data_IF_578012939136
#
_entry.id   IF_578012939136
#
_cell.length_a   1.000
_cell.length_b   1.000
_cell.length_c   1.000
_cell.angle_alpha   90.00
_cell.angle_beta   90.00
_cell.angle_gamma   90.00
#
_symmetry.space_group_name_H-M   'P 1'
#
loop_
_entity.id
_entity.type
_entity.pdbx_description
1 polymer ?
#
# COMPACT_ATOMS: atom_id res chain seq x y z
N UNK A 1 20.23 -11.76 -14.58
CA UNK A 1 19.38 -12.68 -13.69
C UNK A 1 19.85 -11.77 -12.20
N UNK A 2 18.88 -12.19 -11.40
CA UNK A 2 18.76 -11.26 -10.15
C UNK A 2 19.32 -12.35 -8.86
N UNK A 3 19.65 -12.46 -8.12
CA UNK A 3 20.50 -13.34 -7.07
C UNK A 3 20.36 -12.73 -5.93
N UNK A 4 19.49 -13.33 -4.52
CA UNK A 4 19.16 -12.63 -3.53
C UNK A 4 20.20 -13.57 -2.00
N UNK A 5 20.51 -13.23 -1.47
CA UNK A 5 20.97 -13.42 -0.08
C UNK A 5 19.96 -13.04 1.00
N UNK A 6 19.95 -13.87 1.83
CA UNK A 6 19.05 -13.46 3.10
C UNK A 6 19.43 -13.63 4.29
N UNK A 7 19.04 -13.05 5.16
CA UNK A 7 19.44 -13.64 6.92
C UNK A 7 18.84 -14.56 7.34
N UNK A 8 18.61 -14.83 8.62
CA UNK A 8 18.23 -15.90 9.60
C UNK A 8 16.91 -15.92 9.57
N UNK A 9 16.56 -14.44 9.13
CA UNK A 9 14.60 -14.05 9.53
C UNK A 9 14.05 -14.49 7.83
N UNK A 10 14.87 -15.06 7.01
CA UNK A 10 14.65 -14.86 5.96
C UNK A 10 14.02 -13.26 5.29
N UNK A 11 15.23 -12.50 5.44
CA UNK A 11 14.93 -10.68 4.76
C UNK A 11 16.26 -10.57 4.37
N UNK A 12 15.92 -9.97 3.13
CA UNK A 12 17.11 -9.40 1.72
C UNK A 12 17.77 -9.05 2.41
N UNK A 13 19.35 -9.37 2.41
CA UNK A 13 20.03 -8.60 2.64
C UNK A 13 20.95 -8.22 1.69
N UNK A 14 21.19 -8.76 0.51
CA UNK A 14 21.49 -8.43 -0.88
C UNK A 14 20.73 -8.67 -2.21
N UNK A 15 20.79 -8.38 -2.61
CA UNK A 15 20.41 -8.38 -4.71
C UNK A 15 21.22 -7.97 -5.51
N UNK A 16 21.43 -8.99 -6.64
CA UNK A 16 22.31 -8.22 -7.45
C UNK A 16 21.44 -7.81 -8.62
N UNK A 17 21.70 -6.87 -9.44
CA UNK A 17 20.40 -5.77 -10.00
C UNK A 17 21.13 -5.34 -11.23
N UNK A 18 21.18 -6.39 -12.28
CA UNK A 18 22.87 -6.17 -13.95
C UNK A 18 23.94 -6.05 -13.11
N UNK A 19 24.86 -5.23 -13.05
CA UNK A 19 25.80 -5.00 -12.51
C UNK A 19 26.14 -4.62 -11.00
N UNK A 20 25.27 -4.13 -10.25
CA UNK A 20 24.96 -3.13 -9.46
C UNK A 20 24.58 -4.97 -8.29
N UNK A 21 25.15 -4.39 -7.13
CA UNK A 21 24.67 -5.46 -6.20
C UNK A 21 24.24 -4.10 -5.15
N UNK A 22 23.03 -4.28 -4.19
CA UNK A 22 22.41 -3.61 -3.57
C UNK A 22 22.38 -4.76 -2.27
N UNK A 23 22.42 -3.89 -1.13
CA UNK A 23 22.96 -4.18 -0.31
C UNK A 23 21.72 -3.54 1.08
N UNK A 24 20.73 -4.40 1.95
CA UNK A 24 20.18 -3.67 2.63
C UNK A 24 20.60 -4.35 4.65
N UNK A 25 19.52 -3.44 4.99
CA UNK A 25 20.04 -3.59 6.78
C UNK A 25 19.15 -3.15 7.48
N UNK A 26 18.73 -3.92 8.60
CA UNK A 26 17.46 -3.69 9.36
C UNK A 26 18.19 -3.38 10.98
N UNK A 27 17.20 -2.51 11.48
CA UNK A 27 17.37 -2.07 12.65
C UNK A 27 16.74 -3.71 13.73
N UNK A 28 17.10 -2.98 15.26
CA UNK A 28 16.58 -4.21 16.06
C UNK A 28 15.41 -4.80 16.15
N UNK A 29 14.30 -3.98 15.59
CA UNK A 29 12.87 -3.76 15.78
C UNK A 29 12.73 -4.45 14.32
N UNK A 30 13.37 -5.00 13.34
CA UNK A 30 13.72 -5.15 11.70
C UNK A 30 12.86 -4.57 10.71
N UNK A 31 13.11 -3.28 11.20
CA UNK A 31 12.46 -2.42 10.13
C UNK A 31 13.17 -2.13 9.04
N UNK A 32 13.75 -2.20 7.81
CA UNK A 32 14.40 -1.73 6.77
C UNK A 32 15.50 -0.27 7.16
N UNK A 33 16.39 -0.49 7.50
CA UNK A 33 17.10 0.53 8.05
C UNK A 33 18.11 1.45 7.27
N UNK A 34 18.49 0.72 6.12
CA UNK A 34 19.13 1.13 4.96
C UNK A 34 19.33 0.69 3.87
N UNK A 35 19.19 0.63 2.59
CA UNK A 35 19.40 0.06 1.17
C UNK A 35 20.86 0.77 0.48
N UNK A 36 21.72 0.19 0.09
CA UNK A 36 23.00 0.66 -1.06
C UNK A 36 23.43 0.27 -1.74
N UNK A 37 23.22 0.73 -3.61
CA UNK A 37 23.57 -0.31 -4.45
C UNK A 37 24.55 0.65 -4.96
N UNK A 38 26.06 -0.70 -4.88
CA UNK A 38 27.18 -0.46 -5.03
C UNK A 38 27.78 -0.93 -6.60
N UNK A 39 28.08 -0.21 -7.08
CA UNK A 39 29.18 -0.36 -8.44
C UNK A 39 29.82 -1.48 -8.65
N UNK A 40 29.39 -2.38 -10.15
CA UNK A 40 30.45 -3.13 -10.13
C UNK A 40 31.87 -2.93 -9.71
N UNK A 41 32.75 -4.18 -9.55
CA UNK A 41 33.99 -4.31 -8.49
C UNK A 41 34.04 -3.66 -7.36
N UNK A 42 33.23 -3.20 -7.13
CA UNK A 42 32.96 -2.98 -5.50
C UNK A 42 34.22 -4.03 -4.34
N UNK A 43 34.14 -3.96 -3.25
CA UNK A 43 34.63 -4.90 -2.44
C UNK A 43 33.23 -5.81 -1.40
N UNK A 44 33.17 -6.93 -1.66
CA UNK A 44 32.30 -7.61 -1.30
C UNK A 44 31.79 -7.22 0.26
N UNK A 45 30.58 -6.55 0.44
CA UNK A 45 30.27 -6.61 1.71
C UNK A 45 29.99 -7.43 2.98
N UNK A 46 30.27 -7.29 3.90
CA UNK A 46 30.00 -8.36 4.83
C UNK A 46 29.17 -8.52 5.65
N UNK A 47 28.01 -9.62 6.26
CA UNK A 47 26.85 -9.09 6.25
C UNK A 47 26.33 -8.34 7.72
N UNK A 48 26.10 -7.39 8.22
CA UNK A 48 25.47 -6.51 8.98
C UNK A 48 26.91 -4.95 8.95
N UNK A 49 27.35 -5.04 7.67
CA UNK A 49 28.27 -4.16 7.66
C UNK A 49 27.59 -3.12 6.92
N UNK A 50 27.49 -2.25 7.37
CA UNK A 50 26.70 -0.82 6.43
C UNK A 50 27.84 0.07 5.73
N UNK A 51 27.60 -0.47 4.18
CA UNK A 51 29.00 0.55 3.27
C UNK A 51 28.21 2.11 3.69
N UNK A 52 29.86 2.98 3.05
CA UNK A 52 29.65 4.02 3.10
C UNK A 52 29.21 4.37 1.89
N UNK A 53 28.42 5.72 2.30
CA UNK A 53 27.61 6.08 1.30
C UNK A 53 28.03 6.76 -0.42
N UNK A 54 29.69 6.92 0.29
CA UNK A 54 30.14 7.74 -0.66
C UNK A 54 30.79 6.63 -2.09
N UNK A 55 30.44 6.67 -3.34
CA UNK A 55 31.00 5.82 -4.37
C UNK A 55 29.32 4.59 -4.80
N UNK A 56 28.71 4.86 -3.60
CA UNK A 56 27.60 4.24 -4.39
C UNK A 56 26.25 4.95 -5.26
N UNK A 57 25.51 3.84 -6.08
CA UNK A 57 25.12 4.33 -6.98
C UNK A 57 23.82 5.03 -6.59
N UNK A 58 22.98 4.41 -5.79
CA UNK A 58 21.78 4.63 -5.22
C UNK A 58 22.58 4.34 -3.58
N UNK A 59 21.59 5.64 -2.52
CA UNK A 59 22.04 5.18 -1.29
C UNK A 59 20.67 5.92 0.05
N UNK A 60 20.15 5.03 0.30
CA UNK A 60 19.59 5.55 1.37
C UNK A 60 18.58 5.09 3.08
N UNK A 61 19.00 5.97 3.61
CA UNK A 61 18.96 5.90 5.37
C UNK A 61 17.46 5.99 5.65
N UNK A 62 16.89 5.62 6.55
CA UNK A 62 15.21 5.47 7.41
C UNK A 62 15.76 5.25 8.57
N UNK A 63 14.65 6.24 9.28
CA UNK A 63 14.89 6.32 10.51
C UNK A 63 13.55 6.85 10.95
N UNK A 64 13.28 5.67 11.81
CA UNK A 64 11.85 5.56 12.13
C UNK A 64 11.62 5.66 13.19
N UNK A 65 10.32 6.54 13.92
CA UNK A 65 10.19 7.18 15.22
C UNK A 65 9.28 5.46 16.30
N UNK A 66 9.26 6.08 17.14
CA UNK A 66 8.60 5.06 18.42
C UNK A 66 7.62 4.22 17.81
N UNK A 67 6.95 4.82 17.23
CA UNK A 67 5.59 4.21 16.50
C UNK A 67 5.16 3.66 15.09
N UNK A 68 6.91 3.46 14.51
CA UNK A 68 6.60 2.38 13.42
C UNK A 68 6.84 3.65 11.90
N UNK A 69 6.94 4.69 12.63
CA UNK A 69 6.89 5.46 10.94
C UNK A 69 7.88 5.77 10.49
N UNK A 70 8.09 6.44 9.41
CA UNK A 70 9.36 7.06 8.82
C UNK A 70 9.45 8.16 9.05
N UNK A 71 9.98 8.63 10.32
CA UNK A 71 10.58 10.01 10.29
C UNK A 71 11.35 10.50 9.63
N UNK A 72 12.50 9.97 9.08
CA UNK A 72 13.59 10.53 8.08
C UNK A 72 14.07 9.62 6.95
N UNK A 73 13.68 10.04 6.18
CA UNK A 73 14.44 8.98 4.44
C UNK A 73 15.79 10.15 4.05
N UNK A 74 17.07 10.07 4.40
CA UNK A 74 18.19 10.72 3.91
C UNK A 74 18.62 9.90 2.92
N UNK A 75 18.44 10.36 1.46
CA UNK A 75 18.71 9.60 0.09
C UNK A 75 20.01 10.73 -0.34
N UNK A 76 20.65 9.82 -1.24
CA UNK A 76 21.95 10.13 -1.70
C UNK A 76 21.94 10.97 -3.06
N UNK A 77 20.41 10.86 -3.70
CA UNK A 77 20.00 11.63 -4.41
C UNK A 77 19.48 12.73 -4.20
N UNK A 78 18.38 12.59 -3.51
CA UNK A 78 17.59 13.59 -3.11
C UNK A 78 17.78 14.82 -1.73
N UNK A 79 18.92 14.34 -1.08
CA UNK A 79 19.05 14.61 0.51
C UNK A 79 18.22 14.32 1.05
N UNK A 80 18.43 14.65 2.44
CA UNK A 80 17.57 14.62 3.82
C UNK A 80 15.99 14.89 3.26
N UNK A 81 14.94 13.95 3.61
CA UNK A 81 13.53 14.44 3.94
C UNK A 81 13.01 14.04 4.93
N UNK A 82 12.57 14.92 5.90
CA UNK A 82 11.75 14.65 7.40
C UNK A 82 10.04 14.74 7.04
N UNK A 83 9.80 14.04 8.00
CA UNK A 83 8.35 13.43 7.75
C UNK A 83 7.95 13.44 9.50
N UNK A 84 6.56 14.55 9.29
CA UNK A 84 5.58 14.52 10.78
C UNK A 84 4.21 13.90 10.67
N UNK A 85 3.79 13.60 11.66
CA UNK A 85 2.53 12.31 11.48
C UNK A 85 1.79 13.19 12.74
N UNK A 86 0.56 12.71 13.41
CA UNK A 86 -0.23 12.85 14.14
C UNK A 86 -0.56 12.00 14.88
N UNK A 87 -1.15 12.35 16.02
CA UNK A 87 -1.74 10.80 17.02
C UNK A 87 -2.06 9.44 16.18
N UNK A 88 -3.32 9.79 15.41
CA UNK A 88 -3.73 9.04 14.42
C UNK A 88 -3.13 8.51 12.95
N UNK A 89 -1.60 9.06 13.23
CA UNK A 89 -0.59 8.58 12.33
C UNK A 89 -0.90 9.15 10.88
N UNK A 90 -1.50 10.03 10.79
CA UNK A 90 -2.01 10.86 9.53
C UNK A 90 -0.36 11.84 8.90
N UNK A 91 -0.30 11.62 7.74
CA UNK A 91 1.41 12.12 7.43
C UNK A 91 1.01 13.69 7.29
N UNK A 92 1.50 14.72 8.12
CA UNK A 92 1.21 16.03 8.34
C UNK A 92 1.78 17.24 7.45
N UNK A 93 3.16 16.57 7.49
CA UNK A 93 4.22 17.36 7.11
C UNK A 93 5.09 16.53 6.12
N UNK A 94 5.85 17.41 5.09
CA UNK A 94 7.37 16.13 4.64
C UNK A 94 8.14 17.57 4.24
N UNK A 95 9.03 17.78 4.62
CA UNK A 95 10.01 18.81 4.56
C UNK A 95 10.92 18.58 4.05
N UNK A 96 11.95 18.65 2.51
CA UNK A 96 12.62 18.50 2.10
C UNK A 96 14.34 18.96 2.04
N UNK A 97 15.08 19.10 1.38
CA UNK A 97 16.50 19.93 1.64
C UNK A 97 16.28 20.97 0.20
N UNK A 98 15.48 20.22 -0.49
CA UNK A 98 15.59 20.66 -1.90
C UNK A 98 14.09 22.27 -2.13
N UNK A 99 13.77 22.62 -0.82
CA UNK A 99 13.03 24.12 -0.48
C UNK A 99 11.57 23.54 -0.25
N UNK A 100 11.34 22.10 -0.50
CA UNK A 100 9.84 21.95 -0.59
C UNK A 100 9.32 21.43 0.82
N UNK A 101 8.14 22.04 1.13
CA UNK A 101 7.40 21.90 2.36
C UNK A 101 6.05 21.36 2.24
N UNK A 102 5.53 20.65 2.19
CA UNK A 102 4.44 20.12 2.18
C UNK A 102 3.78 20.24 3.60
N UNK A 103 2.70 20.75 3.84
CA UNK A 103 1.75 20.51 4.84
C UNK A 103 0.52 20.07 4.57
N UNK A 104 -0.05 19.19 5.05
CA UNK A 104 -1.20 18.06 5.33
C UNK A 104 -1.89 18.20 6.35
N UNK A 105 -3.46 19.29 5.99
CA UNK A 105 -4.12 19.39 7.00
C UNK A 105 -5.52 18.10 6.47
N UNK A 106 -6.08 17.90 8.08
CA UNK A 106 -7.54 17.05 7.46
C UNK A 106 -8.74 17.16 8.35
N UNK A 107 -9.74 16.78 8.26
CA UNK A 107 -10.88 17.37 8.80
C UNK A 107 -11.37 15.66 9.31
N UNK A 108 -12.04 15.30 10.38
CA UNK A 108 -12.39 14.73 11.29
C UNK A 108 -12.37 13.46 10.33
N UNK A 109 -13.04 13.23 9.28
CA UNK A 109 -13.59 12.11 8.40
C UNK A 109 -12.41 11.92 7.91
N UNK A 110 -11.20 12.50 7.74
CA UNK A 110 -9.62 12.14 7.05
C UNK A 110 -9.50 12.75 5.44
N UNK A 111 -10.18 13.27 5.18
CA UNK A 111 -10.43 14.17 3.87
C UNK A 111 -9.15 15.24 4.11
N UNK A 112 -8.07 14.84 2.81
CA UNK A 112 -6.78 15.72 2.76
C UNK A 112 -7.32 16.94 2.25
N UNK A 113 -7.02 18.43 3.27
CA UNK A 113 -7.81 20.01 2.57
C UNK A 113 -6.86 20.63 1.98
N UNK A 114 -7.33 21.43 1.53
CA UNK A 114 -6.61 22.31 0.21
C UNK A 114 -5.35 23.46 1.51
N UNK A 115 -5.90 23.60 2.72
CA UNK A 115 -5.41 24.70 4.03
C UNK A 115 -6.24 24.06 5.41
N UNK A 116 -5.22 24.73 6.21
CA UNK A 116 -5.99 24.25 7.32
C UNK A 116 -7.46 25.19 7.92
N UNK A 117 -7.70 26.40 7.09
CA UNK A 117 -8.75 27.00 7.38
C UNK A 117 -9.99 26.32 6.81
N UNK A 118 -9.68 25.39 5.75
CA UNK A 118 -11.12 24.89 5.12
C UNK A 118 -11.69 24.31 5.96
N UNK A 119 -12.79 23.94 5.55
CA UNK A 119 -14.39 23.85 6.86
C UNK A 119 -14.03 21.75 6.28
N UNK A 120 -15.45 21.12 6.78
CA UNK A 120 -15.48 20.03 6.59
C UNK A 120 -16.00 19.71 5.03
N UNK A 121 -15.55 18.28 4.87
CA UNK A 121 -15.84 17.97 3.22
C UNK A 121 -16.73 17.19 3.26
N UNK A 122 -18.01 17.76 2.83
CA UNK A 122 -19.39 17.34 2.63
C UNK A 122 -19.24 15.81 2.09
N UNK A 123 -19.95 15.08 2.40
CA UNK A 123 -20.28 13.52 1.77
C UNK A 123 -18.62 12.78 1.21
N UNK A 124 -17.54 13.47 1.75
CA UNK A 124 -16.27 13.27 1.34
C UNK A 124 -15.77 13.28 0.12
N UNK A 125 -17.09 14.39 -0.77
CA UNK A 125 -16.27 14.81 -2.09
C UNK A 125 -15.95 15.97 -2.00
N UNK A 126 -14.54 16.06 -2.30
CA UNK A 126 -14.02 16.89 -2.15
C UNK A 126 -14.27 18.40 -3.69
N UNK A 127 -14.54 19.59 -3.48
CA UNK A 127 -15.34 20.63 -4.38
C UNK A 127 -14.00 20.51 -5.33
N UNK A 128 -12.33 20.57 -4.95
CA UNK A 128 -11.31 20.83 -5.92
C UNK A 128 -10.48 21.11 -4.85
N UNK A 129 -9.04 20.69 -5.92
CA UNK A 129 -7.64 20.75 -5.21
C UNK A 129 -7.01 21.78 -5.46
N UNK A 130 -6.18 22.64 -5.14
CA UNK A 130 -5.45 24.01 -4.93
C UNK A 130 -6.47 24.83 -6.42
N UNK A 131 -5.66 24.91 -7.37
CA UNK A 131 -6.69 25.60 -8.66
C UNK A 131 -7.63 24.90 -9.53
N UNK A 132 -7.88 23.50 -9.18
CA UNK A 132 -8.56 22.69 -9.65
C UNK A 132 -10.03 22.86 -9.37
N UNK A 133 -11.46 22.31 -9.81
CA UNK A 133 -12.56 22.38 -9.57
C UNK A 133 -13.06 20.94 -9.79
N UNK A 134 -13.77 20.32 -9.11
CA UNK A 134 -14.04 18.92 -9.42
C UNK A 134 -15.94 19.01 -9.30
N UNK A 135 -15.94 18.06 -9.81
CA UNK A 135 -17.50 18.02 -10.17
C UNK A 135 -18.14 16.60 -10.17
N UNK A 136 -18.99 16.20 -9.57
CA UNK A 136 -19.10 14.44 -9.18
C UNK A 136 -20.94 14.20 -9.89
N UNK A 137 -20.85 13.09 -10.48
CA UNK A 137 -22.56 12.44 -10.33
C UNK A 137 -23.23 12.00 -8.99
N UNK A 138 -24.27 11.47 -9.07
CA UNK A 138 -25.18 10.79 -8.49
C UNK A 138 -24.35 10.12 -7.29
N UNK A 139 -23.46 9.05 -8.19
CA UNK A 139 -22.86 7.71 -7.77
C UNK A 139 -21.24 8.36 -7.22
N UNK A 140 -21.25 9.22 -7.25
CA UNK A 140 -20.15 9.79 -6.66
C UNK A 140 -18.75 9.35 -7.38
N UNK A 141 -18.88 9.59 -8.37
CA UNK A 141 -17.83 9.34 -9.67
C UNK A 141 -17.24 10.70 -9.82
N UNK A 142 -15.74 11.51 -9.84
CA UNK A 142 -15.74 12.96 -10.93
C UNK A 142 -16.18 12.93 -11.97
N UNK A 143 -16.54 13.95 -12.48
CA UNK A 143 -17.43 13.86 -13.92
C UNK A 143 -16.82 15.25 -14.57
N UNK A 144 -15.86 16.20 -13.80
CA UNK A 144 -15.38 17.37 -14.18
C UNK A 144 -14.03 17.70 -13.42
N UNK A 145 -12.95 18.18 -13.98
CA UNK A 145 -11.77 18.33 -13.18
C UNK A 145 -10.89 18.69 -13.85
N UNK A 146 -10.13 20.07 -13.86
CA UNK A 146 -9.35 20.75 -14.83
C UNK A 146 -10.56 21.56 -15.93
N UNK A 147 -9.98 21.31 -17.07
CA UNK A 147 -10.53 21.35 -18.28
C UNK A 147 -11.06 19.92 -18.51
N UNK A 148 -10.51 18.54 -17.84
CA UNK A 148 -11.40 17.56 -18.15
C UNK A 148 -12.74 17.12 -18.17
N UNK A 149 -13.47 16.14 -18.86
CA UNK A 149 -14.71 16.16 -18.41
C UNK A 149 -14.49 14.00 -18.81
N UNK A 150 -14.90 13.59 -17.38
CA UNK A 150 -14.29 12.06 -17.16
C UNK A 150 -16.29 11.35 -17.26
N UNK A 151 -16.41 10.66 -17.85
CA UNK A 151 -17.28 9.37 -18.14
C UNK A 151 -17.27 7.84 -18.13
N UNK A 152 -18.39 7.81 -16.92
CA UNK A 152 -17.85 6.66 -16.49
C UNK A 152 -19.05 5.51 -17.07
N UNK A 153 -18.83 4.23 -16.73
CA UNK A 153 -20.04 2.84 -17.16
C UNK A 153 -20.70 2.39 -16.03
N UNK A 154 -21.77 1.58 -16.23
CA UNK A 154 -22.60 1.17 -14.92
C UNK A 154 -22.14 0.45 -13.87
N UNK A 155 -20.52 -0.19 -14.09
CA UNK A 155 -20.03 -0.74 -13.31
C UNK A 155 -18.89 0.14 -12.36
N UNK A 156 -19.23 1.36 -12.37
CA UNK A 156 -17.82 2.49 -11.88
C UNK A 156 -16.40 2.75 -12.65
N UNK A 157 -16.75 2.47 -13.97
CA UNK A 157 -15.16 2.17 -14.84
C UNK A 157 -14.87 3.41 -15.51
N UNK A 158 -13.84 4.20 -15.48
CA UNK A 158 -14.04 5.36 -16.04
C UNK A 158 -13.38 4.75 -18.02
N UNK A 159 -14.60 5.24 -18.60
CA UNK A 159 -14.75 4.79 -19.88
C UNK A 159 -14.05 5.92 -21.14
N UNK A 160 -14.01 7.17 -20.85
CA UNK A 160 -13.79 8.22 -21.32
C UNK A 160 -13.51 9.53 -20.16
N UNK A 161 -12.60 9.72 -21.29
CA UNK A 161 -11.75 11.35 -20.71
C UNK A 161 -11.57 12.49 -21.78
N UNK A 162 -12.39 13.52 -22.03
CA UNK A 162 -12.18 14.54 -22.70
C UNK A 162 -10.95 15.41 -22.42
N UNK A 163 -10.49 16.09 -23.01
CA UNK A 163 -9.12 16.89 -22.69
C UNK A 163 -8.98 17.94 -23.86
N UNK A 164 -8.94 19.23 -23.46
CA UNK A 164 -9.52 20.04 -24.96
C UNK A 164 -9.62 19.16 -26.05
N UNK A 165 -9.00 19.13 -27.19
CA UNK A 165 -8.65 18.83 -28.84
C UNK A 165 -9.09 17.07 -28.72
N UNK A 166 -8.16 16.53 -27.42
CA UNK A 166 -8.41 15.08 -27.74
C UNK A 166 -9.37 14.55 -26.89
N UNK A 167 -9.66 13.18 -26.34
CA UNK A 167 -10.30 12.28 -26.13
C UNK A 167 -9.72 10.91 -26.08
N UNK A 168 -9.80 10.20 -25.13
CA UNK A 168 -9.26 9.21 -24.55
C UNK A 168 -10.22 8.14 -23.94
N UNK A 169 -9.93 6.74 -24.89
CA UNK A 169 -11.22 5.90 -24.53
C UNK A 169 -10.30 4.74 -23.69
N UNK A 170 -10.84 3.92 -22.13
CA UNK A 170 -10.06 2.88 -21.52
C UNK A 170 -11.53 1.72 -21.96
N UNK A 171 -10.81 0.63 -22.15
CA UNK A 171 -11.44 -0.71 -22.27
C UNK A 171 -10.74 -1.81 -20.88
N UNK A 172 -11.94 -2.58 -20.63
CA UNK A 172 -11.71 -3.60 -19.46
C UNK A 172 -12.33 -4.81 -19.97
N UNK A 173 -11.52 -5.47 -19.27
CA UNK A 173 -12.11 -7.28 -18.86
C UNK A 173 -13.20 -7.64 -18.33
N UNK A 174 -13.64 -8.79 -18.25
CA UNK A 174 -14.95 -8.58 -17.30
C UNK A 174 -14.25 -8.92 -15.86
N UNK A 175 -13.14 -9.28 -15.60
CA UNK A 175 -12.23 -9.12 -13.88
C UNK A 175 -11.94 -7.56 -13.57
N UNK A 176 -12.58 -6.52 -14.70
CA UNK A 176 -12.62 -5.01 -14.04
C UNK A 176 -10.86 -4.68 -14.28
N UNK A 177 -10.11 -5.27 -14.77
CA UNK A 177 -8.70 -4.76 -15.21
C UNK A 177 -8.52 -4.43 -16.62
N UNK A 178 -8.03 -2.93 -16.75
CA UNK A 178 -7.61 -2.08 -17.86
C UNK A 178 -6.52 -3.13 -18.98
N UNK A 179 -7.76 -3.58 -20.13
CA UNK A 179 -6.76 -4.08 -21.03
C UNK A 179 -6.23 -3.54 -22.33
N UNK A 180 -6.94 -1.85 -22.13
CA UNK A 180 -6.66 -0.89 -22.98
C UNK A 180 -6.93 0.48 -23.09
N UNK A 181 -5.87 1.30 -23.07
CA UNK A 181 -5.95 3.00 -23.44
C UNK A 181 -5.55 3.42 -24.94
N UNK A 182 -6.61 4.56 -25.06
CA UNK A 182 -6.34 4.80 -26.29
C UNK A 182 -6.85 6.45 -26.63
N UNK A 183 -6.26 7.29 -27.25
CA UNK A 183 -6.26 8.63 -27.65
C UNK A 183 -6.59 8.96 -29.23
N UNK A 184 -7.27 9.78 -29.34
CA UNK A 184 -7.79 10.15 -30.54
C UNK A 184 -8.29 11.61 -30.54
N UNK A 185 -7.80 12.37 -31.63
CA UNK A 185 -8.70 14.12 -31.63
C UNK A 185 -10.12 14.05 -32.03
N UNK A 186 -10.48 14.80 -30.29
CA UNK A 186 -12.25 14.45 -30.62
C UNK A 186 -13.04 15.13 -32.05
N UNK A 187 -12.46 15.91 -33.17
CA UNK A 187 -12.80 16.13 -34.36
C UNK A 187 -12.51 15.71 -35.60
N UNK A 188 -10.82 14.94 -35.25
CA UNK A 188 -9.87 15.18 -36.39
C UNK A 188 -9.56 13.73 -37.03
N UNK A 189 -10.24 12.67 -36.37
CA UNK A 189 -9.99 11.26 -36.95
C UNK A 189 -10.72 10.24 -36.10
N UNK A 190 -11.04 8.81 -36.39
CA UNK A 190 -10.75 7.49 -36.10
C UNK A 190 -9.83 6.92 -35.68
N UNK A 191 -8.31 7.50 -35.92
CA UNK A 191 -7.31 7.15 -35.76
C UNK A 191 -6.62 7.12 -34.56
N UNK A 192 -6.11 6.36 -33.60
CA UNK A 192 -5.67 6.61 -32.14
C UNK A 192 -4.05 7.44 -32.52
N UNK A 193 -4.00 8.34 -32.06
CA UNK A 193 -2.65 9.32 -32.05
C UNK A 193 -1.59 8.20 -30.97
N UNK A 194 -2.05 7.52 -29.82
CA UNK A 194 -1.48 7.09 -28.93
C UNK A 194 -2.58 6.01 -28.54
N UNK A 195 -2.00 4.63 -28.31
CA UNK A 195 -2.49 3.34 -27.93
C UNK A 195 -1.38 3.23 -26.93
N UNK A 196 -1.95 2.03 -25.75
CA UNK A 196 -1.76 1.49 -24.93
C UNK A 196 -2.38 0.05 -24.48
N UNK A 197 -1.43 -1.21 -24.63
CA UNK A 197 -2.15 -2.35 -24.51
C UNK A 197 -1.67 -2.90 -23.35
N UNK A 198 -2.66 -3.46 -22.45
CA UNK A 198 -2.20 -4.32 -21.21
C UNK A 198 -2.52 -5.84 -20.87
N UNK A 199 -1.54 -6.50 -20.21
CA UNK A 199 -1.53 -7.92 -20.03
C UNK A 199 -1.14 -8.03 -18.52
N UNK A 200 -2.15 -8.88 -18.01
CA UNK A 200 -2.04 -8.98 -16.69
C UNK A 200 -1.94 -10.22 -15.91
N UNK A 201 -1.03 -10.65 -15.11
CA UNK A 201 -1.25 -12.25 -14.53
C UNK A 201 -2.02 -11.59 -12.70
N UNK A 202 -2.97 -12.23 -12.55
CA UNK A 202 -3.70 -12.24 -11.68
C UNK A 202 -4.45 -10.83 -11.80
N UNK A 203 -4.14 -9.97 -10.61
CA UNK A 203 -4.67 -8.34 -10.57
C UNK A 203 -3.20 -7.77 -10.42
N UNK A 204 -2.21 -8.37 -11.17
CA UNK A 204 -0.89 -7.42 -11.35
C UNK A 204 -0.44 -6.95 -12.63
N UNK A 205 -0.48 -6.27 -13.00
CA UNK A 205 0.24 -5.53 -14.11
C UNK A 205 1.44 -6.37 -14.92
N UNK A 206 1.07 -6.89 -15.74
CA UNK A 206 2.49 -8.01 -16.68
C UNK A 206 3.36 -7.28 -17.48
N UNK A 207 2.05 -6.92 -18.47
CA UNK A 207 2.83 -6.03 -19.62
C UNK A 207 2.11 -4.82 -20.16
N UNK A 208 3.22 -3.99 -20.78
CA UNK A 208 2.36 -2.82 -21.32
C UNK A 208 2.36 -3.32 -22.77
N UNK A 209 1.64 -2.62 -23.76
CA UNK A 209 2.84 -2.15 -25.08
C UNK A 209 2.14 -1.15 -25.70
N UNK A 210 3.36 -0.09 -25.47
CA UNK A 210 3.09 1.30 -25.82
C UNK A 210 2.86 1.27 -27.30
N UNK A 211 1.82 2.04 -27.94
CA UNK A 211 2.29 2.31 -30.08
C UNK A 211 3.58 2.71 -29.77
N UNK A 212 4.50 2.47 -31.04
CA UNK A 212 5.90 2.64 -31.32
C UNK A 212 6.55 2.57 -31.07
N UNK A 213 6.36 2.26 -28.79
CA UNK A 213 7.68 1.79 -27.80
C UNK A 213 7.66 0.76 -28.22
N UNK A 214 6.72 -0.54 -28.35
CA UNK A 214 6.71 -1.34 -28.14
C UNK A 214 6.09 -2.61 -26.69
N UNK A 215 6.52 -3.71 -26.56
CA UNK A 215 6.10 -4.31 -25.53
C UNK A 215 7.40 -3.91 -24.38
N UNK A 216 6.76 -4.00 -22.84
CA UNK A 216 7.38 -3.82 -21.66
C UNK A 216 7.10 -4.91 -20.90
N UNK A 217 7.68 -5.56 -20.08
CA UNK A 217 7.42 -7.03 -19.62
C UNK A 217 7.87 -6.25 -17.85
N UNK A 218 7.32 -6.55 -16.98
CA UNK A 218 7.59 -6.67 -15.27
C UNK A 218 7.55 -7.04 -14.87
N UNK A 219 8.36 -7.43 -14.04
CA UNK A 219 9.29 -8.47 -12.95
C UNK A 219 9.12 -7.69 -11.48
N UNK A 220 8.04 -8.70 -10.61
CA UNK A 220 8.31 -8.19 -9.29
C UNK A 220 8.53 -9.45 -8.61
N UNK A 221 8.89 -8.53 -7.11
CA UNK A 221 9.09 -9.55 -6.26
C UNK A 221 8.61 -10.15 -5.88
N UNK A 222 9.01 -11.46 -5.40
CA UNK A 222 7.98 -13.08 -5.39
C UNK A 222 7.36 -12.54 -3.63
N UNK A 223 7.83 -12.20 -2.56
CA UNK A 223 6.91 -11.92 -1.61
C UNK A 223 6.34 -10.50 -1.31
N UNK A 224 6.86 -9.62 -2.05
CA UNK A 224 6.31 -8.36 -2.35
C UNK A 224 5.82 -7.76 -3.10
N UNK A 225 4.47 -8.22 -3.96
CA UNK A 225 4.08 -8.82 -4.97
C UNK A 225 4.01 -7.63 -5.93
N UNK A 226 3.84 -6.23 -5.78
CA UNK A 226 3.76 -5.26 -6.00
C UNK A 226 4.78 -4.18 -5.62
N UNK A 227 5.94 -4.68 -5.33
CA UNK A 227 7.54 -4.37 -5.52
C UNK A 227 8.07 -4.63 -7.20
N UNK A 228 8.24 -3.53 -7.85
CA UNK A 228 8.75 -3.92 -8.88
C UNK A 228 10.14 -3.92 -8.99
N UNK A 229 10.88 -5.32 -9.42
CA UNK A 229 12.82 -5.75 -9.28
C UNK A 229 13.61 -5.61 -10.70
N UNK A 230 12.74 -5.51 -11.52
CA UNK A 230 13.17 -4.77 -13.44
C UNK A 230 11.69 -5.04 -14.23
N UNK A 231 12.04 -4.67 -15.07
CA UNK A 231 11.30 -4.54 -17.06
C UNK A 231 12.31 -5.10 -17.77
N UNK A 232 11.59 -5.46 -18.94
CA UNK A 232 11.81 -5.65 -20.12
C UNK A 232 11.54 -5.62 -21.27
N UNK A 233 12.31 -4.60 -21.91
CA UNK A 233 11.74 -3.92 -23.46
C UNK A 233 12.87 -4.67 -24.41
N UNK A 234 12.10 -4.92 -25.65
CA UNK A 234 12.81 -5.11 -26.90
C UNK A 234 12.57 -7.04 -27.14
N UNK A 235 12.57 -7.27 -28.35
CA UNK A 235 12.49 -8.84 -28.42
C UNK A 235 14.24 -9.24 -29.14
N UNK A 236 14.87 -10.18 -28.59
CA UNK A 236 15.43 -11.30 -29.44
C UNK A 236 16.64 -10.40 -28.75
N UNK A 237 17.70 -10.27 -29.92
CA UNK A 237 19.22 -9.30 -29.34
C UNK A 237 19.07 -8.17 -29.18
N UNK A 238 17.78 -7.44 -29.49
CA UNK A 238 17.91 -6.28 -28.80
C UNK A 238 16.91 -6.07 -27.39
N UNK A 239 16.95 -6.99 -26.95
CA UNK A 239 15.93 -7.03 -25.54
C UNK A 239 17.20 -6.23 -24.25
N UNK A 240 16.00 -5.68 -23.61
CA UNK A 240 16.69 -4.68 -22.85
C UNK A 240 16.02 -5.51 -21.39
N UNK A 241 17.07 -5.24 -20.20
CA UNK A 241 16.88 -5.26 -18.61
C UNK A 241 17.09 -3.92 -17.55
N UNK A 242 16.14 -2.99 -17.37
CA UNK A 242 15.92 -2.48 -16.80
C UNK A 242 15.28 -2.18 -15.14
N UNK A 243 16.58 -2.35 -14.56
CA UNK A 243 16.31 -2.72 -12.57
C UNK A 243 15.71 -1.03 -12.17
N UNK A 244 14.79 -1.78 -11.27
CA UNK A 244 13.80 -0.94 -10.42
C UNK A 244 14.36 -1.18 -8.74
N UNK A 245 14.74 0.46 -8.58
CA UNK A 245 15.09 0.57 -6.99
C UNK A 245 13.99 1.45 -6.00
N UNK A 246 13.77 0.75 -5.25
CA UNK A 246 12.00 1.32 -4.72
C UNK A 246 12.67 1.72 -3.14
N UNK A 247 11.51 2.44 -2.78
CA UNK A 247 11.38 2.93 -1.17
C UNK A 247 10.80 0.83 -0.46
N UNK A 248 10.79 2.16 0.95
CA UNK A 248 10.20 0.74 1.37
C UNK A 248 8.68 0.40 1.11
N UNK A 249 8.01 1.06 0.54
CA UNK A 249 6.08 0.18 0.05
C UNK A 249 6.63 -0.52 -0.75
N UNK A 250 8.03 0.40 -2.12
CA UNK A 250 8.01 -0.35 -3.15
C UNK A 250 8.23 0.26 -4.27
N UNK A 251 7.45 1.65 -4.20
CA UNK A 251 7.24 2.49 -4.84
C UNK A 251 8.66 2.77 -6.07
N UNK A 252 8.45 2.99 -6.81
CA UNK A 252 9.74 2.70 -7.68
C UNK A 252 10.72 4.21 -7.62
N UNK A 253 11.58 4.25 -7.24
CA UNK A 253 12.47 6.05 -6.92
C UNK A 253 13.82 5.83 -8.12
N UNK A 254 14.21 4.74 -8.33
CA UNK A 254 15.16 4.49 -9.48
C UNK A 254 15.24 3.40 -9.97
N UNK A 255 15.64 3.75 -11.47
CA UNK A 255 15.55 2.94 -12.82
C UNK A 255 16.98 2.82 -12.97
N UNK A 256 17.93 1.74 -13.21
CA UNK A 256 18.71 1.55 -13.33
C UNK A 256 19.11 0.40 -15.18
N UNK A 257 20.07 0.77 -16.21
CA UNK A 257 19.94 -0.18 -16.88
C UNK A 257 21.11 -1.71 -16.16
N UNK A 258 21.16 -2.36 -17.63
CA UNK A 258 22.22 -3.38 -16.92
C UNK A 258 23.70 -3.51 -16.63
N UNK A 259 24.13 -2.47 -17.31
CA UNK A 259 25.44 -1.79 -16.46
C UNK A 259 25.70 -1.06 -15.56
N UNK A 260 24.55 -0.92 -14.82
CA UNK A 260 24.28 0.16 -13.39
C UNK A 260 24.43 1.43 -13.93
N UNK A 261 24.27 2.10 -15.44
CA UNK A 261 23.82 3.31 -15.37
C UNK A 261 22.24 3.93 -15.15
N UNK A 262 22.37 4.87 -13.73
CA UNK A 262 20.93 5.49 -14.04
C UNK A 262 20.14 5.90 -14.67
N UNK A 263 19.66 5.61 -15.48
CA UNK A 263 18.35 5.81 -16.25
C UNK A 263 17.56 6.90 -16.29
N UNK A 264 16.98 6.70 -15.12
CA UNK A 264 16.01 7.71 -14.08
C UNK A 264 15.32 7.37 -12.86
N UNK A 265 15.54 8.66 -12.16
CA UNK A 265 15.01 8.81 -11.02
C UNK A 265 13.93 9.68 -11.10
N UNK A 266 12.95 9.52 -9.87
CA UNK A 266 12.00 10.43 -9.29
C UNK A 266 12.13 10.87 -8.31
N UNK A 267 11.36 12.41 -8.42
CA UNK A 267 10.80 13.08 -7.12
C UNK A 267 9.96 12.82 -6.41
N UNK A 268 9.17 11.71 -5.88
CA UNK A 268 8.19 11.44 -5.06
C UNK A 268 8.23 12.22 -4.13
N UNK A 269 6.56 12.76 -3.92
CA UNK A 269 5.82 13.48 -2.83
C UNK A 269 5.35 12.79 -2.30
N UNK A 270 4.97 12.92 -1.02
CA UNK A 270 3.91 12.07 0.12
C UNK A 270 3.01 11.30 -0.79
N UNK A 271 1.76 11.76 -1.44
CA UNK A 271 1.19 11.36 -1.71
C UNK A 271 1.54 10.09 -2.84
N UNK A 272 2.50 9.94 -3.50
CA UNK A 272 3.06 9.42 -4.87
C UNK A 272 3.33 10.15 -5.95
N UNK A 273 2.80 11.22 -5.74
CA UNK A 273 3.35 12.58 -7.04
C UNK A 273 4.51 12.47 -7.35
N UNK A 274 4.86 12.24 -9.01
CA UNK A 274 5.96 12.62 -9.05
C UNK A 274 6.55 13.97 -9.53
N UNK A 275 6.67 14.80 -8.63
CA UNK A 275 7.37 16.22 -9.28
C UNK A 275 7.84 16.32 -10.19
N UNK A 276 9.09 15.82 -10.52
CA UNK A 276 10.44 16.14 -11.07
C UNK A 276 11.26 14.80 -11.85
N UNK A 277 11.41 14.64 -12.81
CA UNK A 277 12.54 13.65 -13.02
C UNK A 277 14.18 14.26 -12.43
N UNK A 278 14.93 13.41 -12.23
CA UNK A 278 16.18 13.99 -11.41
C UNK A 278 17.70 13.43 -12.25
N UNK A 279 17.20 12.63 -13.37
CA UNK A 279 18.38 11.95 -13.66
C UNK A 279 18.55 12.68 -15.21
N UNK A 280 19.90 13.39 -15.54
CA UNK A 280 20.40 13.67 -16.99
C UNK A 280 21.16 12.63 -18.05
N UNK A 281 20.72 11.77 -17.78
CA UNK A 281 21.58 10.30 -18.36
C UNK A 281 21.85 10.73 -19.74
N UNK A 282 21.08 11.75 -20.51
CA UNK A 282 20.58 12.10 -21.69
C UNK A 282 19.52 10.95 -22.75
N UNK A 283 19.38 9.71 -21.83
CA UNK A 283 18.15 8.71 -22.15
C UNK A 283 17.13 9.53 -22.24
N UNK A 284 15.77 9.45 -22.18
CA UNK A 284 14.71 9.37 -22.41
C UNK A 284 14.10 7.85 -21.48
N UNK A 285 13.84 8.14 -20.42
CA UNK A 285 13.40 6.43 -19.61
C UNK A 285 11.77 6.95 -19.12
N UNK A 286 11.08 6.40 -20.08
CA UNK A 286 9.59 6.88 -19.01
C UNK A 286 9.00 5.39 -18.17
N UNK A 287 8.59 5.96 -17.14
CA UNK A 287 8.36 5.30 -15.68
C UNK A 287 7.32 5.58 -15.55
N UNK A 288 5.96 4.23 -15.90
CA UNK A 288 4.49 5.00 -15.31
C UNK A 288 4.47 4.27 -14.21
N UNK A 289 5.01 3.37 -13.62
CA UNK A 289 4.49 2.92 -12.10
C UNK A 289 4.82 3.99 -11.30
N UNK A 290 4.00 4.28 -9.99
CA UNK A 290 3.55 4.78 -9.21
C UNK A 290 4.00 4.02 -7.81
N UNK A 291 2.81 4.36 -6.54
CA UNK A 291 2.50 3.63 -6.02
C UNK A 291 2.83 2.43 -5.68
N UNK A 292 2.62 1.32 -5.21
CA UNK A 292 2.16 -0.21 -5.60
C UNK A 292 1.23 -0.03 -6.20
N UNK A 293 0.89 -0.78 -6.94
CA UNK A 293 -0.41 -1.23 -7.89
C UNK A 293 -0.88 -0.28 -8.61
N UNK A 294 0.22 1.01 -8.99
CA UNK A 294 -0.58 2.36 -9.63
C UNK A 294 -0.07 1.88 -11.26
N UNK A 295 -0.17 2.66 -12.19
CA UNK A 295 0.09 3.04 -13.18
C UNK A 295 -0.22 4.52 -13.89
N UNK A 296 0.43 5.99 -14.01
CA UNK A 296 0.41 6.95 -14.34
C UNK A 296 -0.12 7.10 -15.72
N UNK A 297 -1.48 7.77 -16.10
CA UNK A 297 -1.49 8.09 -17.12
C UNK A 297 -1.37 9.49 -17.54
N UNK A 298 -0.57 9.27 -18.41
CA UNK A 298 0.43 11.14 -18.71
C UNK A 298 -1.08 12.33 -19.36
N UNK A 299 -2.01 11.59 -20.59
CA UNK A 299 -3.22 12.34 -21.00
C UNK A 299 -4.04 12.42 -19.74
N UNK A 300 -4.09 12.12 -18.60
CA UNK A 300 -5.08 12.80 -17.64
C UNK A 300 -4.44 13.36 -16.05
N UNK A 301 -3.06 12.93 -16.25
CA UNK A 301 -2.61 13.37 -14.86
C UNK A 301 -3.20 12.05 -13.69
N UNK A 302 -3.76 11.07 -13.83
CA UNK A 302 -4.33 10.63 -12.95
C UNK A 302 -3.76 9.14 -12.25
N UNK A 303 -3.50 8.61 -12.02
CA UNK A 303 -2.91 7.28 -11.71
C UNK A 303 -4.03 6.29 -11.68
N UNK A 304 -4.25 5.03 -12.73
CA UNK A 304 -4.87 4.39 -12.59
C UNK A 304 -4.36 2.90 -11.92
N UNK A 305 -5.27 2.44 -10.87
CA UNK A 305 -5.33 1.96 -9.61
C UNK A 305 -5.92 1.01 -9.83
N UNK A 306 -5.99 -0.18 -10.34
CA UNK A 306 -6.72 -1.25 -10.86
C UNK A 306 -8.71 -1.09 -11.08
N UNK A 307 -9.35 -1.03 -9.79
CA UNK A 307 -10.45 -1.04 -9.72
C UNK A 307 -11.01 0.55 -9.14
N UNK A 308 -10.35 1.41 -9.30
CA UNK A 308 -10.06 3.14 -8.80
C UNK A 308 -9.51 3.61 -9.59
N UNK A 309 -9.41 5.18 -10.01
CA UNK A 309 -8.64 6.15 -10.36
C UNK A 309 -8.01 6.91 -9.33
N UNK A 310 -6.68 7.21 -9.04
CA UNK A 310 -6.09 8.12 -8.00
C UNK A 310 -5.41 9.66 -8.48
N UNK A 311 -5.98 10.06 -8.01
CA UNK A 311 -5.86 11.68 -8.00
C UNK A 311 -4.62 12.66 -7.18
N UNK A 312 -3.49 12.01 -7.62
CA UNK A 312 -1.90 12.07 -6.78
C UNK A 312 -1.74 13.71 -6.18
N UNK A 313 -2.06 14.68 -6.67
CA UNK A 313 -2.87 15.74 -6.27
C UNK A 313 -3.26 16.24 -4.91
N UNK A 314 -4.07 14.76 -4.58
CA UNK A 314 -4.69 15.33 -3.33
C UNK A 314 -4.86 14.37 -2.79
N UNK A 315 -4.08 13.11 -2.65
CA UNK A 315 -4.25 11.76 -2.06
C UNK A 315 -5.05 11.08 -1.99
N UNK A 316 -6.10 11.38 -3.17
CA UNK A 316 -6.90 10.21 -3.24
C UNK A 316 -7.57 9.83 -4.21
N UNK A 317 -8.89 8.91 -3.93
CA UNK A 317 -9.26 8.64 -5.45
C UNK A 317 -10.18 9.34 -5.96
N UNK A 318 -10.76 9.00 -7.46
CA UNK A 318 -11.35 10.10 -7.87
C UNK A 318 -13.24 9.56 -8.07
N UNK A 319 -13.40 8.47 -7.26
CA UNK A 319 -14.55 7.37 -7.36
C UNK A 319 -14.72 6.74 -5.85
N UNK A 320 -15.37 6.81 -5.26
CA UNK A 320 -16.09 6.15 -3.92
C UNK A 320 -15.40 4.43 -4.14
N UNK A 321 -14.93 4.13 -2.89
CA UNK A 321 -15.22 2.50 -2.81
C UNK A 321 -16.41 1.34 -3.26
N UNK A 322 -15.70 0.78 -4.10
CA UNK A 322 -16.99 -0.04 -4.80
C UNK A 322 -17.32 -1.21 -3.93
N UNK A 323 -16.39 -1.61 -2.85
CA UNK A 323 -16.88 -2.48 -1.84
C UNK A 323 -17.23 -1.18 -0.47
N UNK A 324 -17.51 0.08 -0.62
CA UNK A 324 -18.65 0.38 0.23
C UNK A 324 -17.64 0.50 1.38
N UNK A 325 -18.09 0.55 2.73
CA UNK A 325 -17.97 0.80 4.07
C UNK A 325 -16.80 -0.48 4.33
N UNK A 326 -16.70 -1.71 3.69
CA UNK A 326 -15.37 -2.48 4.14
C UNK A 326 -14.56 -2.16 3.82
N UNK A 327 -14.51 -0.65 2.94
CA UNK A 327 -13.33 -0.13 2.45
C UNK A 327 -12.92 0.88 3.57
N UNK A 328 -13.15 1.64 4.02
CA UNK A 328 -13.83 2.12 5.36
C UNK A 328 -14.41 3.16 5.32
N UNK A 329 -15.08 4.07 6.47
CA UNK A 329 -15.74 5.36 6.55
C UNK A 329 -15.16 6.22 5.58
N UNK A 330 -14.10 6.86 4.91
CA UNK A 330 -13.77 7.55 3.88
C UNK A 330 -13.95 6.85 2.45
N UNK A 331 -14.65 6.65 1.91
CA UNK A 331 -14.76 6.28 0.89
C UNK A 331 -13.83 6.56 -0.81
N UNK A 332 -13.28 7.97 -0.50
CA UNK A 332 -12.01 8.28 -1.45
C UNK A 332 -11.07 8.30 -0.76
N UNK A 333 -10.53 7.53 0.69
CA UNK A 333 -8.84 7.86 1.18
C UNK A 333 -8.55 6.19 -0.19
N UNK A 334 -7.02 7.19 0.07
CA UNK A 334 -6.18 5.77 -0.84
C UNK A 334 -5.64 5.48 0.64
N UNK A 335 -4.97 5.97 1.64
CA UNK A 335 -4.27 5.67 2.93
C UNK A 335 -4.18 6.74 3.80
N UNK A 336 -3.92 6.79 5.51
CA UNK A 336 -3.48 7.75 6.10
C UNK A 336 -1.88 8.21 6.17
N UNK A 337 -1.31 7.06 5.87
CA UNK A 337 0.09 7.71 5.51
C UNK A 337 0.60 6.18 4.28
N UNK A 338 0.63 7.03 2.88
CA UNK A 338 1.46 6.33 1.82
C UNK A 338 2.34 6.10 1.67
N UNK A 339 3.25 6.41 3.00
CA UNK A 339 4.80 5.56 3.45
C UNK A 339 4.71 4.43 4.29
N UNK A 340 4.12 3.81 4.85
CA UNK A 340 4.17 2.45 5.04
C UNK A 340 2.60 1.47 4.71
N UNK A 341 1.55 2.44 4.35
CA UNK A 341 0.69 1.63 3.63
C UNK A 341 0.18 1.93 1.96
N UNK A 342 -0.18 0.67 1.52
CA UNK A 342 -0.42 0.39 0.36
C UNK A 342 -2.12 -0.16 -0.09
N UNK A 343 -2.45 0.76 -1.17
CA UNK A 343 -3.40 -0.12 -1.81
C UNK A 343 -3.23 -0.40 -2.86
N UNK A 344 -2.78 -1.17 -3.45
CA UNK A 344 -2.49 -2.09 -4.81
C UNK A 344 -3.78 -2.54 -5.86
N UNK A 345 -5.09 -2.29 -4.54
CA UNK A 345 -6.19 -2.83 -5.68
C UNK A 345 -6.91 -1.54 -6.13
N UNK A 346 -6.81 -0.71 -5.21
CA UNK A 346 -7.98 0.43 -5.05
C UNK A 346 -9.30 -0.08 -4.06
N UNK A 347 -8.78 -1.16 -3.42
CA UNK A 347 -10.24 -1.72 -2.36
C UNK A 347 -9.36 -1.96 -1.14
N UNK A 348 -8.35 -1.71 -0.86
CA UNK A 348 -7.88 -2.00 0.57
C UNK A 348 -8.34 -0.93 1.37
N UNK A 349 -8.82 -1.24 2.45
CA UNK A 349 -9.38 -0.54 3.38
C UNK A 349 -9.54 -1.18 4.89
N UNK A 350 -9.90 -0.38 5.99
CA UNK A 350 -9.74 -1.20 6.97
C UNK A 350 -11.11 -2.14 7.45
N UNK A 351 -10.72 -3.28 7.90
CA UNK A 351 -12.17 -4.43 7.80
C UNK A 351 -12.93 -3.89 8.86
N UNK A 352 -14.13 -3.28 8.65
CA UNK A 352 -15.02 -3.19 9.52
C UNK A 352 -14.86 -3.52 10.78
N UNK A 353 -14.73 -4.52 11.74
CA UNK A 353 -14.46 -5.14 12.82
C UNK A 353 -12.64 -4.97 13.33
N UNK A 354 -12.27 -4.23 12.57
CA UNK A 354 -11.01 -4.33 13.25
C UNK A 354 -10.65 -3.32 13.88
N UNK A 355 -9.53 -3.09 15.04
CA UNK A 355 -9.26 -2.16 15.83
C UNK A 355 -8.77 -0.81 14.80
N UNK A 356 -9.09 -0.01 15.60
CA UNK A 356 -8.29 1.65 14.85
C UNK A 356 -6.27 1.09 14.75
N UNK A 357 -5.62 1.22 14.10
CA UNK A 357 -4.08 1.09 14.02
C UNK A 357 -3.66 1.46 15.21
N UNK A 358 -3.47 2.58 15.45
CA UNK A 358 -3.14 3.09 16.80
C UNK A 358 -2.73 2.12 17.92
N UNK A 359 -3.80 1.35 18.07
CA UNK A 359 -3.50 0.45 19.05
C UNK A 359 -2.53 -0.54 19.34
N UNK A 360 -2.66 -1.02 18.26
CA UNK A 360 -1.38 -2.16 17.53
C UNK A 360 -0.30 -1.14 17.59
N UNK A 361 0.02 0.17 16.84
CA UNK A 361 1.43 0.99 16.36
C UNK A 361 1.49 1.27 17.63
N UNK A 362 1.17 1.64 18.93
CA UNK A 362 1.22 1.89 20.50
C UNK A 362 1.79 0.71 20.48
N UNK A 363 1.71 -0.31 20.33
CA UNK A 363 2.45 -1.40 20.71
C UNK A 363 3.81 -2.41 20.50
N UNK A 364 4.27 -0.98 19.34
CA UNK A 364 5.25 -1.38 18.46
C UNK A 364 5.61 -2.40 17.99
N UNK A 365 4.67 -2.89 17.33
CA UNK A 365 3.90 -3.70 16.25
C UNK A 365 4.30 -3.59 14.94
N UNK A 366 4.09 -3.95 14.09
CA UNK A 366 3.96 -3.67 12.25
C UNK A 366 2.39 -4.35 12.13
N UNK A 367 1.76 -3.69 10.98
CA UNK A 367 0.60 -4.11 10.00
C UNK A 367 0.88 -4.03 8.85
N UNK A 368 0.15 -4.35 8.19
CA UNK A 368 -0.09 -5.02 6.60
C UNK A 368 -1.01 -5.34 6.20
N UNK A 369 -1.57 -5.95 4.71
CA UNK A 369 -2.39 -6.56 5.05
C UNK A 369 -2.28 -7.83 3.54
N UNK A 370 -3.03 -9.02 3.84
CA UNK A 370 -2.88 -10.16 2.82
C UNK A 370 -3.34 -9.63 1.30
N UNK A 371 -3.23 -10.26 0.02
CA UNK A 371 -3.17 -10.11 -0.89
C UNK A 371 -5.01 -9.68 -1.14
N UNK A 372 -5.73 -10.26 -0.20
CA UNK A 372 -6.80 -10.27 -0.63
C UNK A 372 -7.91 -9.33 -0.57
N UNK A 373 -6.77 -8.31 -0.18
CA UNK A 373 -7.22 -6.38 0.33
C UNK A 373 -8.09 -6.28 1.20
N UNK A 374 -8.52 -7.72 1.95
CA UNK A 374 -9.46 -7.83 3.81
C UNK A 374 -9.05 -8.28 4.55
N UNK A 375 -8.05 -9.19 4.56
CA UNK A 375 -7.06 -9.28 5.99
C UNK A 375 -6.33 -8.78 6.04
N UNK A 376 -6.05 -8.02 6.91
CA UNK A 376 -5.13 -7.65 7.90
C UNK A 376 -4.48 -8.44 8.30
N UNK A 377 -3.08 -8.30 8.73
CA UNK A 377 -2.30 -8.96 9.46
C UNK A 377 -0.90 -7.93 10.34
N UNK A 378 -0.83 -8.59 12.10
CA UNK A 378 -0.56 -7.87 12.49
C UNK A 378 0.51 -8.73 12.78
N UNK A 379 1.73 -7.96 13.30
CA UNK A 379 3.36 -8.44 13.50
C UNK A 379 3.36 -7.82 15.30
N UNK A 380 3.42 -9.02 16.23
CA UNK A 380 3.90 -7.55 17.35
C UNK A 380 5.40 -8.01 17.45
N UNK A 381 6.13 -7.09 18.14
CA UNK A 381 7.55 -6.97 18.47
C UNK A 381 8.21 -8.00 19.08
N UNK A 382 7.00 -8.89 18.91
CA UNK A 382 8.37 -10.53 19.34
C UNK A 382 7.86 -11.41 18.15
N UNK A 383 7.75 -10.95 16.88
CA UNK A 383 7.48 -11.35 15.73
C UNK A 383 6.28 -12.63 15.58
N UNK A 384 5.30 -12.71 16.69
CA UNK A 384 4.10 -13.12 16.42
C UNK A 384 3.46 -13.15 15.37
N UNK A 385 2.77 -13.27 14.79
CA UNK A 385 1.59 -13.01 13.90
C UNK A 385 0.27 -13.65 13.88
N UNK A 386 -1.23 -12.64 13.73
CA UNK A 386 -1.75 -12.68 13.90
C UNK A 386 -2.57 -12.20 12.48
N UNK A 387 -3.83 -13.15 11.96
CA UNK A 387 -4.60 -12.46 11.08
C UNK A 387 -6.05 -12.04 10.99
N UNK A 388 -6.26 -10.81 10.81
CA UNK A 388 -8.34 -10.74 10.64
C UNK A 388 -8.63 -10.45 9.87
N UNK A 389 -9.05 -11.86 9.37
CA UNK A 389 -10.27 -12.13 8.28
C UNK A 389 -11.27 -11.33 8.91
N UNK A 390 -12.18 -10.19 8.18
CA UNK A 390 -13.13 -9.75 8.25
C UNK A 390 -12.98 -8.98 9.67
N UNK A 391 -11.80 -8.45 10.07
CA UNK A 391 -11.45 -7.41 11.15
C UNK A 391 -11.33 -8.51 12.35
N UNK A 392 -11.61 -9.88 12.20
CA UNK A 392 -11.83 -10.85 13.60
C UNK A 392 -10.93 -11.56 13.84
N UNK A 393 -9.95 -11.65 14.68
CA UNK A 393 -8.68 -12.20 14.99
C UNK A 393 -8.88 -14.16 14.67
N UNK A 394 -7.97 -14.31 14.21
CA UNK A 394 -7.51 -15.61 13.71
C UNK A 394 -6.67 -16.14 14.84
N UNK A 395 -6.40 -16.72 16.05
CA UNK A 395 -6.19 -17.25 16.77
C UNK A 395 -5.71 -18.69 16.65
N UNK A 396 -6.36 -19.46 15.58
CA UNK A 396 -5.83 -20.85 15.22
C UNK A 396 -4.57 -21.20 15.15
N UNK A 397 -3.61 -20.33 14.85
CA UNK A 397 -2.10 -20.44 15.49
C UNK A 397 -1.33 -20.37 16.92
N UNK A 398 -2.24 -20.17 17.60
CA UNK A 398 -1.86 -20.30 19.37
C UNK A 398 -3.18 -20.92 19.89
N UNK A 399 -4.12 -21.82 19.43
CA UNK A 399 -5.19 -22.33 20.08
C UNK A 399 -4.72 -23.66 20.97
N UNK A 400 -4.90 -23.54 22.10
CA UNK A 400 -4.64 -24.76 22.89
C UNK A 400 -5.88 -25.92 22.70
N UNK A 401 -7.00 -25.41 22.72
CA UNK A 401 -8.52 -25.81 22.70
C UNK A 401 -9.21 -25.21 22.52
N UNK A 402 -10.39 -25.76 21.79
CA UNK A 402 -11.50 -24.94 21.52
C UNK A 402 -12.82 -25.30 22.47
N UNK A 403 -14.17 -25.20 22.34
CA UNK A 403 -15.14 -25.68 23.05
C UNK A 403 -16.34 -25.48 22.44
N UNK A 404 -17.58 -25.79 21.85
CA UNK A 404 -19.11 -25.20 21.73
C UNK A 404 -19.81 -25.11 22.59
N UNK A 405 -20.32 -23.76 23.37
CA UNK A 405 -21.49 -23.02 24.20
C UNK A 405 -21.86 -22.34 23.09
N UNK A 406 -23.58 -22.92 23.44
CA UNK A 406 -24.78 -22.09 22.56
C UNK A 406 -24.87 -21.35 23.12
N UNK A 407 -24.87 -21.39 24.28
CA UNK A 407 -25.87 -19.85 25.41
C UNK A 407 -24.28 -19.45 26.05
N UNK A 408 -24.01 -18.54 24.86
CA UNK A 408 -22.70 -17.63 25.67
C UNK A 408 -23.28 -16.16 25.52
N UNK A 409 -22.89 -15.45 26.90
CA UNK A 409 -23.52 -14.34 27.15
C UNK A 409 -22.71 -13.44 27.07
N UNK A 410 -21.63 -13.25 27.33
CA UNK A 410 -20.16 -12.58 26.27
C UNK A 410 -19.41 -11.87 28.15
N UNK A 411 -19.95 -13.00 28.98
CA UNK A 411 -19.67 -12.41 30.19
C UNK A 411 -18.07 -13.52 30.65
N UNK A 412 -17.07 -13.21 31.50
CA UNK A 412 -16.14 -13.56 31.36
C UNK A 412 -15.80 -14.47 33.11
N UNK A 413 -17.26 -14.45 33.83
CA UNK A 413 -17.61 -15.50 35.08
C UNK A 413 -17.09 -17.14 35.12
N UNK A 414 -16.62 -17.30 36.08
CA UNK A 414 -15.81 -18.89 36.16
C UNK A 414 -16.88 -19.51 36.72
N UNK A 415 -18.41 -19.06 37.48
CA UNK A 415 -19.45 -19.91 38.06
C UNK A 415 -20.04 -20.96 36.83
N UNK A 416 -21.22 -21.36 37.26
CA UNK A 416 -21.50 -22.52 36.42
C UNK A 416 -22.82 -21.74 34.95
N UNK A 417 -22.85 -20.66 35.88
CA UNK A 417 -23.77 -19.46 34.54
C UNK A 417 -22.72 -18.57 33.71
N UNK A 418 -21.34 -18.77 34.21
CA UNK A 418 -20.22 -17.87 33.39
C UNK A 418 -19.77 -18.51 32.10
N UNK A 419 -19.67 -18.00 31.39
CA UNK A 419 -18.59 -18.59 30.25
C UNK A 419 -17.51 -19.43 30.18
N UNK A 420 -16.86 -18.58 31.09
CA UNK A 420 -15.79 -19.18 31.06
C UNK A 420 -15.60 -20.71 32.05
N UNK A 421 -16.62 -20.45 33.15
CA UNK A 421 -17.27 -21.97 33.80
C UNK A 421 -17.92 -22.93 32.96
N UNK A 422 -18.87 -22.15 31.88
CA UNK A 422 -19.46 -23.13 31.04
C UNK A 422 -17.86 -23.71 29.88
N UNK A 423 -17.35 -23.17 29.25
CA UNK A 423 -15.79 -23.82 28.54
C UNK A 423 -15.42 -24.72 29.46
N UNK A 424 -15.03 -24.19 30.76
CA UNK A 424 -13.94 -25.33 31.27
C UNK A 424 -14.51 -26.35 31.84
N UNK A 425 -16.03 -26.44 31.83
CA UNK A 425 -16.58 -28.11 31.72
C UNK A 425 -16.81 -29.18 30.63
N UNK A 426 -16.73 -27.88 29.67
CA UNK A 426 -16.79 -28.79 28.54
C UNK A 426 -15.08 -29.09 27.77
N UNK A 427 -14.35 -28.63 28.31
CA UNK A 427 -13.14 -28.70 27.53
C UNK A 427 -12.40 -29.98 27.69
N UNK A 428 -12.10 -30.07 26.68
CA UNK A 428 -11.66 -31.71 26.49
C UNK A 428 -10.49 -32.30 27.16
N UNK A 429 -9.58 -31.02 27.33
CA UNK A 429 -8.22 -31.04 28.08
C UNK A 429 -8.15 -30.62 29.16
N UNK A 430 -9.35 -30.31 29.67
CA UNK A 430 -9.67 -29.92 31.11
C UNK A 430 -9.57 -28.22 31.24
N UNK A 431 -9.98 -28.07 32.59
CA UNK A 431 -10.40 -26.52 32.10
C UNK A 431 -8.77 -25.48 32.05
N UNK A 432 -8.63 -24.82 31.27
CA UNK A 432 -7.64 -23.59 31.37
C UNK A 432 -6.97 -23.39 32.12
N UNK A 433 -5.85 -23.17 32.15
CA UNK A 433 -4.60 -22.78 33.25
C UNK A 433 -4.81 -21.42 33.18
N UNK A 434 -5.73 -20.74 34.20
CA UNK A 434 -5.75 -18.99 33.89
C UNK A 434 -4.69 -18.31 34.54
N UNK A 435 -3.60 -18.70 34.78
CA UNK A 435 -2.43 -18.70 35.19
C UNK A 435 -1.80 -17.86 33.66
N UNK A 436 -2.27 -18.27 32.99
CA UNK A 436 -0.61 -18.29 32.05
C UNK A 436 -1.95 -18.49 30.52
N UNK A 437 -2.91 -18.88 30.27
CA UNK A 437 -4.22 -18.80 29.25
C UNK A 437 -5.47 -17.86 30.10
N UNK A 438 -5.84 -17.90 28.08
CA UNK A 438 -7.20 -17.21 28.74
C UNK A 438 -8.53 -18.07 27.84
N UNK A 439 -10.06 -17.74 27.47
CA UNK A 439 -10.40 -18.04 27.15
C UNK A 439 -11.09 -16.93 25.93
N UNK A 440 -10.84 -16.85 24.51
CA UNK A 440 -11.63 -15.74 23.76
C UNK A 440 -13.02 -16.16 23.61
N UNK A 441 -13.71 -15.66 23.43
CA UNK A 441 -15.59 -15.04 22.63
C UNK A 441 -15.12 -15.36 21.18
N UNK A 442 -15.12 -16.51 20.72
CA UNK A 442 -15.17 -16.30 18.82
C UNK A 442 -16.37 -15.53 18.25
N UNK A 443 -16.03 -14.98 16.95
CA UNK A 443 -17.19 -13.96 16.85
C UNK A 443 -18.75 -14.69 16.01
N UNK A 444 -18.21 -16.07 15.83
CA UNK A 444 -19.15 -16.76 15.64
C UNK A 444 -20.62 -17.03 16.83
N UNK A 445 -20.14 -16.56 17.79
CA UNK A 445 -21.39 -16.51 18.96
C UNK A 445 -21.11 -17.82 19.58
N UNK A 446 -20.55 -18.97 19.48
CA UNK A 446 -21.02 -20.36 19.99
C UNK A 446 -19.48 -20.58 20.38
N UNK A 447 -18.57 -20.24 19.94
CA UNK A 447 -17.20 -21.37 20.27
C UNK A 447 -16.08 -20.59 20.88
N UNK A 448 -15.70 -20.83 21.99
CA UNK A 448 -15.13 -20.46 23.05
C UNK A 448 -13.07 -21.22 23.03
N UNK A 449 -12.34 -19.96 22.51
CA UNK A 449 -10.91 -20.87 22.38
C UNK A 449 -9.89 -20.54 23.36
N UNK A 450 -9.49 -21.36 23.75
CA UNK A 450 -8.40 -21.01 24.64
C UNK A 450 -7.02 -20.57 23.98
N UNK A 451 -6.74 -19.94 24.32
CA UNK A 451 -5.14 -18.86 23.72
C UNK A 451 -4.61 -18.46 24.97
N UNK A 452 -2.82 -18.49 24.63
CA UNK A 452 -1.83 -17.69 25.38
C UNK A 452 -2.59 -16.01 25.82
N UNK A 453 -2.40 -15.70 27.23
CA UNK A 453 -2.92 -14.64 27.30
C UNK A 453 -2.02 -13.32 27.08
N UNK A 454 -0.71 -13.55 26.83
CA UNK A 454 0.36 -12.84 26.12
C UNK A 454 -0.47 -11.90 24.65
N UNK A 455 -0.27 -13.09 24.09
CA UNK A 455 -1.13 -13.28 22.45
C UNK A 455 -2.54 -12.14 22.93
N UNK A 456 -3.76 -13.25 23.64
CA UNK A 456 -4.33 -12.67 23.59
C UNK A 456 -4.76 -10.81 23.98
N UNK A 457 -3.55 -10.51 25.09
CA UNK A 457 -3.41 -9.14 24.76
C UNK A 457 -2.83 -8.19 24.38
N UNK A 458 -1.88 -8.96 23.56
CA UNK A 458 -1.03 -7.89 22.61
C UNK A 458 -1.53 -8.29 21.25
N UNK A 459 -2.62 -8.75 20.87
CA UNK A 459 -2.94 -8.79 19.50
C UNK A 459 -4.85 -7.70 19.94
N UNK A 460 -4.46 -6.37 19.65
CA UNK A 460 -6.37 -5.72 20.05
C UNK A 460 -7.20 -6.49 19.17
N UNK A 461 -8.09 -6.53 19.50
CA UNK A 461 -9.20 -7.33 18.26
C UNK A 461 -10.74 -6.85 19.37
N UNK A 462 -11.74 -6.74 18.12
CA UNK A 462 -13.26 -6.08 19.06
C UNK A 462 -13.43 -8.48 18.79
N UNK A 463 -13.67 -8.81 20.03
CA UNK A 463 -14.12 -10.31 20.28
C UNK A 463 -15.65 -10.45 20.63
N UNK A 464 -16.00 -11.59 20.07
CA UNK A 464 -17.81 -12.28 19.89
C UNK A 464 -18.31 -11.39 21.03
N UNK A 465 -17.96 -11.34 21.96
CA UNK A 465 -18.94 -10.67 23.01
C UNK A 465 -19.37 -9.35 22.73
N UNK A 466 -18.93 -8.53 21.69
CA UNK A 466 -19.51 -7.61 21.38
C UNK A 466 -21.16 -8.38 20.08
N UNK A 467 -20.81 -9.12 19.52
CA UNK A 467 -21.66 -9.57 18.52
C UNK A 467 -23.02 -10.17 19.57
N UNK A 468 -22.60 -11.07 20.58
CA UNK A 468 -23.27 -11.71 21.45
C UNK A 468 -24.07 -10.37 21.97
N UNK A 469 -23.61 -9.58 22.80
CA UNK A 469 -24.28 -8.13 23.59
C UNK A 469 -25.41 -7.94 22.32
N UNK A 470 -25.18 -7.64 21.16
CA UNK A 470 -26.08 -6.60 19.78
C UNK A 470 -27.12 -7.51 19.56
N UNK A 471 -27.48 -8.95 19.94
CA UNK A 471 -28.32 -10.02 19.62
C UNK A 471 -29.37 -9.82 20.80
N UNK A 472 -28.83 -9.09 21.96
CA UNK A 472 -29.76 -9.36 23.01
C UNK A 472 -30.79 -8.09 22.97
N UNK A 473 -30.73 -6.91 22.10
CA UNK A 473 -31.15 -6.03 22.17
C UNK A 473 -32.36 -5.91 20.97
#
# INVERSE_FOLDING_TARGET
MSEYERDSLHRQIMRTQGQLATYSGYDDDGLLSWQRSLAPGSAPVLPGQRPARQGCVTSRDYYWNNHGEVGTIDDGLRGSVVYSYDRSGYLTGRSGQMYDHDRYYYDKAGNLLDNEGQGPVMNNRLPGCGRDRYGYNEWGELTTRRDQQLEWNAQGQLTRVISGNTETHYGYDALGRRIRKATYGRHTGHTARSRTDFVWEGFRLLQENVQQQGWRTYLYDAEQPYTPVASMTGKGESRQVWYYHTDVTGTPQEVTAADGTLVWAGYIRGFGENAADISNSGAYFHQPLRLPGQYFDDETGLHYNLFRYYAPECGRFVSQDPIGLNGGINLYQYAPNPLSWIDPWGLIGKPLNSPLTDKWLDKGGSIWQEIDGQTWVYQDKYGNVVRYPDGYPDFSPYEVQHVDVPDLKGNHRLGPSGDFGKANALAPKGAADLEVNTWHHHQNGVTMQEVPKDIHSRFTHRGGVSNIRNKCL
#
